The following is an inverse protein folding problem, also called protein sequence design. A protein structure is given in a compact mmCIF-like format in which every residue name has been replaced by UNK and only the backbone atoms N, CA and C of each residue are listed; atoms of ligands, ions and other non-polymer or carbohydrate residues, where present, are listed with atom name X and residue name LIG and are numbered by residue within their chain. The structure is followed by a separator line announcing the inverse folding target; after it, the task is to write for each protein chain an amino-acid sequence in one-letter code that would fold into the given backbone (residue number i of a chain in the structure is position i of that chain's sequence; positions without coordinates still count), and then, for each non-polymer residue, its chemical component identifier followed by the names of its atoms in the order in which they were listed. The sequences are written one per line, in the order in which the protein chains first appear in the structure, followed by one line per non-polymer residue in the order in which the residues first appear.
data_IF_638395459186
#
_entry.id   IF_638395459186
#
_cell.length_a   1.000
_cell.length_b   1.000
_cell.length_c   1.000
_cell.angle_alpha   90.00
_cell.angle_beta   90.00
_cell.angle_gamma   90.00
#
_symmetry.space_group_name_H-M   'P 1'
#
loop_
_entity.id
_entity.type
_entity.pdbx_description
1 polymer ?
#
# COMPACT_ATOMS: atom_id res chain seq x y z
N UNK A 1 -8.48 -6.80 25.43
CA UNK A 1 -8.59 -7.60 24.11
C UNK A 1 -7.19 -8.43 24.34
N UNK A 2 -8.03 -9.73 23.26
CA UNK A 2 -6.72 -10.41 23.28
C UNK A 2 -5.88 -9.76 21.65
N UNK A 3 -4.68 -9.58 21.70
CA UNK A 3 -4.01 -8.46 20.63
C UNK A 3 -3.42 -10.16 19.61
N UNK A 4 -3.60 -9.61 18.11
CA UNK A 4 -2.89 -10.10 17.71
C UNK A 4 -1.56 -11.17 17.69
N UNK A 5 -1.33 -11.99 18.19
CA UNK A 5 -0.32 -12.88 18.46
C UNK A 5 1.17 -12.73 17.74
N UNK A 6 0.49 -13.13 16.18
CA UNK A 6 1.45 -12.69 15.21
C UNK A 6 2.29 -12.13 14.99
N UNK A 7 1.71 -10.20 15.45
CA UNK A 7 2.27 -9.32 15.17
C UNK A 7 3.35 -8.71 15.41
N UNK A 8 3.23 -8.88 17.38
CA UNK A 8 5.22 -9.08 17.31
C UNK A 8 6.18 -9.71 17.01
N UNK A 9 5.89 -11.15 16.57
CA UNK A 9 7.03 -12.04 15.77
C UNK A 9 7.31 -11.27 14.72
N UNK A 10 6.18 -11.08 13.75
CA UNK A 10 6.35 -10.53 12.49
C UNK A 10 7.15 -9.32 12.39
N UNK A 11 7.19 -8.11 12.83
CA UNK A 11 7.50 -7.03 13.60
C UNK A 11 8.30 -7.38 14.03
N UNK A 12 9.35 -8.11 14.70
CA UNK A 12 10.29 -8.15 15.76
C UNK A 12 11.16 -8.62 14.24
N UNK A 13 11.15 -9.79 13.46
CA UNK A 13 12.16 -9.52 12.19
C UNK A 13 12.27 -8.50 11.61
N UNK A 14 11.39 -7.95 10.94
CA UNK A 14 11.77 -6.65 10.63
C UNK A 14 12.49 -5.61 10.76
N UNK A 15 12.34 -5.54 12.43
CA UNK A 15 13.41 -4.40 13.54
C UNK A 15 14.54 -5.00 13.62
N UNK A 16 14.67 -6.60 13.51
CA UNK A 16 16.66 -7.09 13.47
C UNK A 16 17.06 -6.55 12.12
N UNK A 17 16.15 -7.28 10.76
CA UNK A 17 16.62 -6.32 9.66
C UNK A 17 16.94 -5.16 9.78
N UNK A 18 16.02 -3.85 10.35
CA UNK A 18 16.20 -2.21 10.03
C UNK A 18 17.52 -1.95 10.74
N UNK A 19 18.01 -2.93 11.74
CA UNK A 19 19.51 -2.71 12.63
C UNK A 19 20.62 -3.32 11.76
N UNK A 20 20.17 -4.55 11.14
CA UNK A 20 21.50 -5.15 10.89
C UNK A 20 21.53 -4.71 9.13
N UNK A 21 20.44 -4.66 8.14
CA UNK A 21 21.02 -4.70 7.34
C UNK A 21 21.09 -3.14 6.05
N UNK A 22 21.85 -2.98 4.95
CA UNK A 22 21.63 -1.86 4.46
C UNK A 22 20.13 -1.62 3.80
N UNK A 23 19.70 -0.04 3.49
CA UNK A 23 18.76 0.37 2.75
C UNK A 23 18.06 -0.41 2.00
N UNK A 24 19.18 -1.14 0.97
CA UNK A 24 18.35 -1.57 -0.29
C UNK A 24 18.36 -2.74 0.13
N UNK A 25 18.61 -3.76 0.62
CA UNK A 25 18.17 -4.40 1.24
C UNK A 25 16.88 -4.92 2.14
N UNK A 26 16.67 -3.85 2.78
CA UNK A 26 15.15 -3.37 3.54
C UNK A 26 14.00 -3.14 2.31
N UNK A 27 14.45 -2.16 1.75
CA UNK A 27 13.83 -1.85 0.58
C UNK A 27 13.57 -2.96 -0.42
N UNK A 28 13.74 -3.82 -0.47
CA UNK A 28 13.81 -5.21 -1.12
C UNK A 28 13.05 -6.30 -0.34
N UNK A 29 13.27 -6.23 1.06
CA UNK A 29 12.11 -6.81 1.62
C UNK A 29 11.14 -6.07 1.89
N UNK A 30 10.83 -4.92 1.73
CA UNK A 30 9.88 -3.92 1.90
C UNK A 30 8.91 -3.24 0.84
N UNK A 31 9.24 -4.29 -0.26
CA UNK A 31 8.52 -4.27 -1.69
C UNK A 31 7.07 -4.08 -1.74
N UNK A 32 5.93 -3.98 -0.70
CA UNK A 32 4.86 -3.42 -0.40
C UNK A 32 4.80 -2.26 -0.65
N UNK A 33 6.03 -0.80 -0.07
CA UNK A 33 5.43 0.24 0.32
C UNK A 33 6.57 0.53 -1.39
N UNK A 34 6.20 2.17 -1.31
CA UNK A 34 7.13 2.42 -2.65
C UNK A 34 9.19 2.72 -2.05
N UNK A 35 9.73 2.45 -2.62
CA UNK A 35 11.16 2.11 -2.49
C UNK A 35 11.52 3.54 -2.06
N UNK A 36 11.23 4.54 -2.71
CA UNK A 36 11.39 6.07 -2.70
C UNK A 36 11.69 6.47 -1.47
N UNK A 37 10.60 5.41 -0.62
CA UNK A 37 9.79 6.19 0.75
C UNK A 37 10.89 5.64 1.98
N UNK A 38 11.64 4.49 1.36
CA UNK A 38 11.75 3.39 2.44
C UNK A 38 12.58 4.09 3.50
N UNK A 39 14.09 4.40 2.77
CA UNK A 39 15.22 5.29 3.37
C UNK A 39 14.83 6.63 4.47
N UNK A 40 13.76 7.68 4.31
CA UNK A 40 13.51 8.69 4.92
C UNK A 40 12.31 8.01 6.24
N UNK A 41 11.68 6.94 6.10
CA UNK A 41 10.66 6.54 6.63
C UNK A 41 11.36 5.93 8.03
N UNK A 42 12.22 5.24 7.62
CA UNK A 42 13.23 4.60 8.51
C UNK A 42 14.41 5.47 9.06
N UNK A 43 14.42 6.35 8.67
CA UNK A 43 15.97 6.98 9.24
C UNK A 43 16.20 7.32 10.61
N UNK A 44 14.84 7.46 11.31
CA UNK A 44 15.25 7.66 12.80
C UNK A 44 15.04 5.74 13.58
N UNK A 45 16.34 5.30 13.43
CA UNK A 45 15.91 4.19 14.12
C UNK A 45 15.66 3.89 15.46
N UNK A 46 16.15 4.52 16.71
CA UNK A 46 16.41 4.99 17.97
C UNK A 46 14.76 5.23 18.42
N UNK A 47 13.98 6.42 17.53
CA UNK A 47 12.38 6.82 18.17
C UNK A 47 11.81 5.67 17.48
N UNK A 48 11.86 4.83 16.19
CA UNK A 48 11.32 3.63 16.22
C UNK A 48 11.53 2.64 17.31
N UNK A 49 12.51 1.97 17.52
CA UNK A 49 12.97 1.10 18.50
C UNK A 49 12.70 1.73 19.78
N UNK A 50 12.09 2.68 20.11
CA UNK A 50 11.32 3.00 21.33
C UNK A 50 9.76 2.80 21.21
N UNK A 51 9.35 3.38 19.61
CA UNK A 51 8.18 3.07 19.64
C UNK A 51 7.50 1.61 19.70
N UNK A 52 8.42 0.64 19.09
CA UNK A 52 7.74 -0.84 19.10
C UNK A 52 8.19 -1.52 20.78
N UNK A 53 9.06 -0.96 21.27
CA UNK A 53 9.30 -1.80 23.23
C UNK A 53 7.66 -1.40 24.02
N UNK A 54 7.13 -0.19 23.16
CA UNK A 54 5.45 -0.23 23.59
C UNK A 54 4.64 -1.22 23.64
N UNK A 55 3.51 -1.83 24.42
CA UNK A 55 2.71 -2.61 24.02
C UNK A 55 1.60 -2.31 22.70
N UNK A 56 1.53 -3.04 21.98
CA UNK A 56 0.91 -2.79 20.34
C UNK A 56 -0.72 -3.01 20.56
N UNK A 57 -1.01 -1.77 20.04
CA UNK A 57 -2.70 -2.04 19.97
C UNK A 57 -3.24 -2.57 18.80
N UNK A 58 -4.26 -3.50 18.72
CA UNK A 58 -4.78 -4.33 17.65
C UNK A 58 -5.97 -3.46 17.36
N UNK A 59 -5.73 -2.80 16.15
CA UNK A 59 -6.91 -2.20 15.77
C UNK A 59 -7.92 -2.76 14.53
N UNK A 60 -8.58 -2.06 13.98
CA UNK A 60 -9.22 -3.10 12.33
C UNK A 60 -8.61 -3.02 11.58
N UNK A 61 -7.54 -2.55 11.08
CA UNK A 61 -6.84 -2.70 9.93
C UNK A 61 -5.20 -2.96 9.75
N UNK A 62 -4.95 -2.42 10.95
CA UNK A 62 -2.80 -2.63 11.54
C UNK A 62 -3.32 -2.81 12.85
N UNK A 63 -2.13 -3.55 13.33
CA UNK A 63 -1.48 -3.47 14.73
C UNK A 63 -0.64 -2.37 15.05
N UNK A 64 -0.94 -1.56 15.86
CA UNK A 64 0.05 -0.01 15.77
C UNK A 64 0.61 0.16 17.66
N UNK A 65 2.47 0.39 17.24
CA UNK A 65 2.86 0.62 18.55
C UNK A 65 3.16 1.91 18.60
N UNK A 66 2.92 2.62 19.91
CA UNK A 66 3.50 4.37 20.08
C UNK A 66 4.19 4.60 20.47
N UNK A 67 5.23 5.10 20.50
CA UNK A 67 6.09 5.97 21.58
C UNK A 67 7.57 6.50 21.07
N UNK A 68 8.24 7.12 21.59
CA UNK A 68 9.27 8.05 21.35
C UNK A 68 8.87 9.52 20.08
N UNK A 69 7.04 9.58 20.44
CA UNK A 69 6.73 10.65 19.41
C UNK A 69 6.38 9.90 18.02
N UNK A 70 6.38 8.56 17.64
CA UNK A 70 6.02 8.05 16.33
C UNK A 70 5.49 6.66 17.02
N UNK A 71 4.30 6.59 15.74
CA UNK A 71 3.91 5.32 15.76
C UNK A 71 4.34 4.67 14.30
N UNK A 72 3.94 3.39 14.85
CA UNK A 72 4.66 2.21 13.72
C UNK A 72 3.35 1.64 13.68
N UNK A 73 2.71 1.42 12.22
CA UNK A 73 1.61 0.10 11.84
C UNK A 73 2.19 -0.94 11.17
N UNK A 74 1.59 -2.06 11.55
CA UNK A 74 1.64 -3.29 10.64
C UNK A 74 0.31 -3.45 10.23
N UNK A 75 0.57 -3.75 8.78
CA UNK A 75 -0.88 -4.47 8.29
C UNK A 75 -0.92 -5.54 8.76
N UNK A 76 -2.28 -5.84 7.94
CA UNK A 76 -2.69 -7.14 8.49
C UNK A 76 -2.00 -8.68 7.51
N UNK A 77 -1.98 -8.07 6.16
CA UNK A 77 -1.54 -8.69 5.37
C UNK A 77 0.22 -9.01 5.79
N UNK A 78 0.85 -7.84 5.63
CA UNK A 78 2.14 -7.84 6.46
C UNK A 78 2.62 -9.30 7.76
N UNK A 79 1.41 -8.54 8.65
CA UNK A 79 1.33 -9.79 9.51
C UNK A 79 1.30 -10.98 9.33
N UNK A 80 0.51 -11.32 8.70
CA UNK A 80 -0.04 -12.75 8.11
C UNK A 80 1.42 -13.29 7.27
N UNK A 81 2.13 -12.71 6.98
CA UNK A 81 3.43 -13.19 6.19
C UNK A 81 4.04 -13.38 6.95
N UNK A 82 4.76 -13.16 8.05
CA UNK A 82 5.54 -13.45 8.64
C UNK A 82 6.84 -12.56 9.01
N UNK A 83 6.64 -11.48 8.09
CA UNK A 83 7.46 -10.46 8.01
C UNK A 83 7.10 -9.23 7.91
N UNK A 84 6.65 -8.14 9.16
CA UNK A 84 5.61 -7.10 9.41
C UNK A 84 6.51 -6.00 8.65
N UNK A 85 6.81 -5.04 7.49
CA UNK A 85 7.44 -3.74 6.88
C UNK A 85 6.47 -3.03 7.42
N UNK A 86 6.22 -2.11 8.40
CA UNK A 86 5.42 -1.09 8.95
C UNK A 86 5.41 -0.08 8.43
N UNK A 87 4.57 0.79 8.52
CA UNK A 87 4.04 2.32 8.29
C UNK A 87 4.96 3.01 9.38
N UNK A 88 5.75 3.74 9.51
CA UNK A 88 6.16 4.89 10.62
C UNK A 88 6.32 6.24 10.56
N UNK A 89 5.20 7.06 11.32
CA UNK A 89 4.77 8.33 10.91
C UNK A 89 4.57 8.61 12.57
N UNK A 90 4.85 10.41 12.54
CA UNK A 90 4.65 11.11 13.80
C UNK A 90 3.20 11.12 14.45
N UNK A 91 3.70 10.57 15.66
CA UNK A 91 2.43 10.10 16.39
C UNK A 91 1.21 11.28 16.22
N UNK A 92 -0.19 11.17 16.44
CA UNK A 92 -1.10 11.65 16.20
C UNK A 92 -1.59 12.01 14.83
N UNK A 93 -0.99 11.62 13.64
CA UNK A 93 -0.93 12.05 12.67
C UNK A 93 -2.11 11.07 11.90
N UNK A 94 -3.09 11.96 11.74
CA UNK A 94 -4.48 11.53 10.58
C UNK A 94 -3.85 11.14 9.05
N UNK A 95 -3.92 10.26 8.29
CA UNK A 95 -3.48 9.80 7.08
C UNK A 95 -2.08 10.34 6.71
N UNK A 96 -1.70 8.88 7.41
CA UNK A 96 -0.29 8.85 6.93
C UNK A 96 0.24 8.47 5.18
N UNK A 97 -0.81 7.78 4.46
CA UNK A 97 -0.67 7.61 2.99
C UNK A 97 -0.22 8.76 2.31
N UNK A 98 0.94 8.83 1.09
CA UNK A 98 1.32 9.67 0.24
C UNK A 98 0.79 9.35 -1.01
N UNK A 99 1.02 9.90 -1.68
CA UNK A 99 0.83 9.97 -3.49
C UNK A 99 1.71 9.36 -3.99
N UNK A 100 3.14 8.93 -3.22
CA UNK A 100 4.02 7.89 -3.77
C UNK A 100 3.42 6.37 -3.07
N UNK A 101 2.56 6.06 -2.32
CA UNK A 101 2.16 4.88 -1.87
C UNK A 101 0.93 4.60 -2.97
N UNK A 102 -0.38 6.11 -3.19
CA UNK A 102 -1.06 5.64 -3.85
C UNK A 102 -0.60 5.28 -5.89
N UNK A 103 0.69 5.70 -5.95
CA UNK A 103 1.45 5.56 -7.61
C UNK A 103 1.77 4.06 -7.07
N UNK A 104 2.75 3.77 -6.22
CA UNK A 104 2.68 2.58 -5.94
C UNK A 104 1.78 1.36 -6.25
N UNK A 105 0.60 1.53 -5.25
CA UNK A 105 0.03 0.52 -5.53
C UNK A 105 -0.66 0.31 -6.91
N UNK A 106 -0.85 1.03 -7.82
CA UNK A 106 -0.85 1.48 -9.43
C UNK A 106 0.09 0.30 -10.15
N UNK A 107 0.99 0.77 -9.72
CA UNK A 107 2.61 0.21 -10.47
C UNK A 107 2.53 -1.23 -9.95
N UNK A 108 2.38 -2.00 -8.57
CA UNK A 108 1.59 -3.28 -8.39
C UNK A 108 0.63 -4.05 -9.30
N UNK A 109 -0.63 -3.09 -9.17
CA UNK A 109 -1.76 -3.62 -9.73
C UNK A 109 -1.47 -4.17 -11.51
N UNK A 110 -0.85 -3.10 -12.20
CA UNK A 110 0.05 -3.13 -13.47
C UNK A 110 1.08 -4.22 -13.69
N UNK A 111 1.79 -4.54 -12.79
CA UNK A 111 2.75 -5.54 -12.68
C UNK A 111 2.65 -6.68 -12.79
N UNK A 112 1.45 -6.76 -11.84
CA UNK A 112 0.52 -8.22 -11.88
C UNK A 112 -0.26 -8.46 -13.13
N UNK A 113 -0.92 -7.72 -13.40
CA UNK A 113 -1.43 -7.84 -14.72
C UNK A 113 -0.50 -8.17 -16.10
N UNK A 114 0.49 -7.44 -16.19
CA UNK A 114 1.90 -7.69 -17.01
C UNK A 114 2.80 -9.07 -16.87
N UNK A 115 2.02 -9.69 -15.86
CA UNK A 115 2.98 -10.69 -15.85
C UNK A 115 4.34 -11.06 -15.09
N UNK A 116 4.64 -9.44 -14.49
CA UNK A 116 6.05 -9.23 -13.77
C UNK A 116 5.51 -8.41 -12.32
N UNK A 117 5.14 -9.40 -11.37
CA UNK A 117 4.62 -8.51 -10.13
C UNK A 117 6.12 -8.23 -9.44
N UNK A 118 5.78 -7.08 -8.84
CA UNK A 118 6.95 -6.49 -8.08
C UNK A 118 7.66 -7.91 -6.71
N UNK A 119 6.85 -8.74 -6.45
CA UNK A 119 7.27 -10.03 -5.80
C UNK A 119 6.52 -11.12 -5.82
N UNK A 120 6.90 -11.96 -6.09
CA UNK A 120 6.06 -13.56 -6.73
C UNK A 120 5.23 -13.59 -5.64
N UNK A 121 5.02 -13.57 -4.50
CA UNK A 121 3.77 -13.29 -3.28
C UNK A 121 2.80 -11.70 -3.75
N UNK A 122 2.93 -11.35 -4.59
CA UNK A 122 2.24 -10.25 -4.82
C UNK A 122 1.20 -10.31 -5.31
N UNK A 123 0.42 -11.26 -5.05
CA UNK A 123 -1.04 -11.58 -5.35
C UNK A 123 -1.95 -11.08 -4.78
N UNK A 124 -3.63 -10.99 -5.10
CA UNK A 124 -4.80 -10.58 -4.44
C UNK A 124 -4.97 -11.23 -3.10
N UNK A 125 -4.87 -12.64 -3.32
CA UNK A 125 -5.13 -13.21 -1.85
C UNK A 125 -4.27 -13.10 -0.61
N UNK A 126 -3.11 -12.35 -1.00
CA UNK A 126 -2.21 -12.61 0.28
C UNK A 126 -2.07 -10.74 0.41
N UNK A 127 -1.83 -10.31 -0.95
CA UNK A 127 -1.78 -8.28 -0.82
C UNK A 127 -2.82 -7.66 -1.45
N UNK A 128 -4.46 -7.69 -1.02
CA UNK A 128 -5.76 -7.50 -1.84
C UNK A 128 -5.38 -5.64 -2.37
N UNK A 129 -5.46 -5.32 -3.64
CA UNK A 129 -5.30 -3.85 -4.21
C UNK A 129 -6.82 -3.59 -4.53
N UNK A 130 -7.80 -4.32 -4.60
CA UNK A 130 -8.54 -4.12 -4.91
C UNK A 130 -9.56 -4.27 -4.08
N UNK A 131 -10.52 -2.39 -4.06
CA UNK A 131 -10.97 -2.05 -2.95
C UNK A 131 -12.04 -2.87 -2.62
N UNK A 132 -12.18 -3.33 -1.62
CA UNK A 132 -12.82 -4.43 -1.07
C UNK A 132 -14.91 -4.22 -1.23
N UNK A 133 -15.23 -3.08 -1.16
CA UNK A 133 -16.13 -2.09 -1.35
C UNK A 133 -17.21 -2.44 0.12
N UNK A 134 -16.23 -1.82 1.69
CA UNK A 134 -17.12 -2.49 2.28
C UNK A 134 -17.69 -0.39 3.08
N UNK A 135 -17.13 0.53 2.08
CA UNK A 135 -18.02 1.31 2.50
C UNK A 135 -18.23 2.27 0.88
N UNK A 136 -19.09 3.15 0.52
CA UNK A 136 -20.34 3.75 -0.28
C UNK A 136 -19.31 3.96 -1.40
N UNK A 137 -18.54 3.55 -2.50
CA UNK A 137 -17.74 3.95 -3.67
C UNK A 137 -18.67 5.45 -4.20
N UNK A 138 -18.52 6.43 -4.23
CA UNK A 138 -18.77 7.59 -4.32
C UNK A 138 -17.47 8.88 -4.73
N UNK A 139 -16.48 8.40 -5.52
CA UNK A 139 -15.65 9.58 -6.11
C UNK A 139 -16.20 11.29 -6.58
N UNK A 140 -17.20 10.42 -7.21
CA UNK A 140 -17.46 11.83 -8.00
C UNK A 140 -18.51 12.98 -7.45
N UNK A 141 -19.07 12.75 -5.89
CA UNK A 141 -19.74 13.09 -4.80
C UNK A 141 -21.43 12.83 -5.62
N UNK A 142 -21.62 11.96 -5.69
CA UNK A 142 -23.22 12.34 -6.29
C UNK A 142 -23.95 12.30 -5.43
N UNK A 143 -23.58 11.33 -4.08
CA UNK A 143 -24.64 10.86 -3.48
C UNK A 143 -25.22 9.07 -3.63
N UNK A 144 -24.81 8.92 -4.85
CA UNK A 144 -25.10 7.71 -5.33
C UNK A 144 -24.12 6.91 -5.18
N UNK A 145 -24.68 5.57 -4.27
CA UNK A 145 -23.48 4.75 -3.37
C UNK A 145 -23.86 3.50 -4.35
N UNK A 146 -22.20 3.22 -5.16
CA UNK A 146 -22.28 1.55 -5.73
C UNK A 146 -21.24 0.82 -4.75
N UNK A 147 -20.81 -0.31 -5.51
CA UNK A 147 -19.41 -1.02 -5.53
C UNK A 147 -18.67 -0.36 -6.59
N UNK A 148 -17.08 -0.90 -6.22
CA UNK A 148 -16.23 0.10 -6.61
C UNK A 148 -16.27 -0.78 -8.03
N UNK A 149 -16.13 -0.16 -9.09
CA UNK A 149 -16.26 -0.75 -10.84
C UNK A 149 -15.25 -2.16 -10.62
N UNK A 150 -13.90 -2.09 -10.42
CA UNK A 150 -13.01 -2.98 -10.21
C UNK A 150 -13.21 -4.33 -9.00
N UNK A 151 -13.75 -4.22 -8.11
CA UNK A 151 -14.57 -4.91 -7.30
C UNK A 151 -15.36 -6.21 -8.33
N UNK A 152 -16.67 -5.46 -9.25
CA UNK A 152 -17.22 -6.69 -9.79
C UNK A 152 -16.81 -6.86 -11.16
N UNK A 153 -15.72 -6.05 -11.81
CA UNK A 153 -14.82 -6.30 -13.29
C UNK A 153 -13.41 -6.65 -13.04
N UNK A 154 -12.77 -7.21 -12.20
CA UNK A 154 -11.13 -7.19 -12.09
C UNK A 154 -10.11 -7.52 -13.32
N UNK A 155 -10.85 -7.62 -14.38
CA UNK A 155 -10.25 -8.05 -15.27
C UNK A 155 -10.24 -6.62 -16.81
N UNK A 156 -10.33 -5.50 -15.83
CA UNK A 156 -10.23 -4.28 -16.84
C UNK A 156 -9.20 -3.89 -17.74
N UNK A 157 -7.72 -4.79 -17.39
CA UNK A 157 -6.32 -4.90 -17.91
C UNK A 157 -6.74 -5.49 -18.86
N UNK A 158 -7.26 -6.55 -19.91
CA UNK A 158 -6.99 -7.08 -20.71
C UNK A 158 -6.66 -6.14 -22.32
N UNK A 159 -5.12 -6.92 -22.80
CA UNK A 159 -4.52 -6.24 -23.81
C UNK A 159 -3.86 -5.09 -23.54
N UNK A 160 -3.52 -4.70 -22.09
CA UNK A 160 -2.37 -4.19 -22.03
C UNK A 160 -0.54 -5.04 -21.56
N UNK A 161 0.25 -4.59 -21.97
CA UNK A 161 1.52 -5.15 -22.14
C UNK A 161 2.57 -4.88 -21.60
N UNK A 162 2.22 -3.63 -21.21
CA UNK A 162 3.24 -2.46 -20.62
C UNK A 162 3.13 -1.28 -19.98
N UNK A 163 3.62 -0.80 -19.49
CA UNK A 163 2.94 0.70 -18.74
C UNK A 163 4.69 1.34 -18.40
N UNK A 164 4.07 3.04 -18.31
CA UNK A 164 5.30 3.71 -17.71
C UNK A 164 5.25 3.99 -16.28
N UNK A 165 5.95 3.38 -15.66
CA UNK A 165 5.67 3.92 -13.69
C UNK A 165 6.52 5.30 -13.53
N UNK A 166 7.44 5.99 -14.00
CA UNK A 166 7.69 6.85 -14.17
C UNK A 166 7.42 8.32 -14.64
N UNK A 167 6.15 8.00 -15.76
CA UNK A 167 5.20 9.08 -16.03
C UNK A 167 4.06 8.97 -14.84
N UNK A 168 4.59 8.66 -14.08
CA UNK A 168 2.54 8.49 -13.46
C UNK A 168 2.08 9.66 -12.23
N UNK A 169 1.04 10.24 -12.30
CA UNK A 169 0.71 11.41 -12.05
C UNK A 169 -0.21 10.90 -11.07
N UNK A 170 0.06 11.74 -10.28
CA UNK A 170 -1.41 11.48 -8.51
C UNK A 170 -1.79 13.32 -8.52
N UNK A 171 -2.85 13.05 -9.12
CA UNK A 171 -3.99 13.70 -8.18
C UNK A 171 -4.93 13.56 -7.34
N UNK A 172 -5.49 14.55 -6.44
CA UNK A 172 -6.65 14.34 -5.52
C UNK A 172 -7.65 14.59 -6.10
N UNK A 173 -8.86 13.65 -5.74
CA UNK A 173 -10.14 13.78 -6.36
C UNK A 173 -11.11 14.33 -5.51
N UNK A 174 -11.54 13.65 -4.21
CA UNK A 174 -11.91 14.20 -3.42
C UNK A 174 -11.93 13.11 -1.65
N UNK A 175 -12.05 13.68 -0.67
CA UNK A 175 -12.09 13.17 0.69
C UNK A 175 -10.68 12.30 0.51
N UNK A 176 -10.36 11.03 0.65
CA UNK A 176 -9.51 9.83 0.24
C UNK A 176 -9.35 9.51 -0.60
N UNK A 177 -10.25 9.95 -2.00
CA UNK A 177 -9.81 9.21 -3.15
C UNK A 177 -8.99 10.43 -3.49
N UNK A 178 -7.97 9.32 -4.29
CA UNK A 178 -7.27 9.69 -5.28
C UNK A 178 -7.43 9.13 -6.77
N UNK A 179 -6.43 10.26 -7.78
CA UNK A 179 -6.14 9.17 -9.12
C UNK A 179 -5.14 9.07 -9.34
N UNK A 180 -4.44 8.03 -10.17
CA UNK A 180 -3.13 7.87 -10.65
C UNK A 180 -3.20 7.83 -12.29
N UNK A 181 -2.47 8.71 -12.83
CA UNK A 181 -2.73 8.72 -14.33
C UNK A 181 -1.49 8.15 -14.69
N UNK A 182 -1.27 7.23 -15.90
CA UNK A 182 0.24 7.02 -16.49
C UNK A 182 0.05 6.13 -17.97
N UNK A 183 0.98 6.10 -18.94
CA UNK A 183 0.90 5.64 -19.83
C UNK A 183 0.91 4.19 -20.09
N UNK A 184 0.17 3.80 -20.64
CA UNK A 184 0.18 1.84 -20.88
C UNK A 184 -0.02 1.51 -22.30
N UNK A 185 0.89 0.80 -22.36
CA UNK A 185 0.71 -0.19 -24.16
C UNK A 185 0.21 -0.99 -24.54
N UNK A 186 -0.10 -1.57 -25.09
CA UNK A 186 -0.83 -2.82 -25.65
C UNK A 186 0.53 -3.23 -26.39
N UNK A 187 0.37 -4.95 -26.94
CA UNK A 187 0.88 -5.70 -27.72
C UNK A 187 1.78 -5.32 -29.23
N UNK A 188 1.23 -4.13 -29.65
CA UNK A 188 1.11 -3.78 -30.85
C UNK A 188 2.28 -2.10 -30.88
N UNK A 189 2.61 -1.77 -29.22
CA UNK A 189 3.53 -0.95 -29.18
C UNK A 189 2.45 0.39 -28.85
N UNK A 190 0.99 0.43 -29.13
CA UNK A 190 0.28 1.84 -28.91
C UNK A 190 0.09 2.12 -27.60
N UNK A 191 0.35 3.68 -27.46
CA UNK A 191 0.92 3.80 -26.08
C UNK A 191 -0.85 4.59 -25.92
N UNK A 192 -1.14 4.61 -24.72
CA UNK A 192 -2.57 5.59 -24.02
C UNK A 192 -2.47 6.07 -22.51
N UNK A 193 -3.01 7.11 -22.09
CA UNK A 193 -2.96 7.15 -20.52
C UNK A 193 -3.98 6.55 -20.34
N UNK A 194 -4.25 5.83 -19.44
CA UNK A 194 -4.55 4.99 -18.10
C UNK A 194 -5.18 6.04 -16.95
N UNK A 195 -6.23 5.76 -16.12
CA UNK A 195 -6.50 6.00 -14.57
C UNK A 195 -6.97 5.62 -14.29
N UNK A 196 -6.50 5.49 -12.53
CA UNK A 196 -6.87 4.73 -11.35
C UNK A 196 -7.51 5.34 -10.96
N UNK A 197 -8.79 5.44 -10.54
CA UNK A 197 -9.26 5.79 -9.18
C UNK A 197 -9.32 5.14 -7.70
N UNK A 198 -8.16 5.60 -6.84
CA UNK A 198 -7.79 4.99 -5.63
C UNK A 198 -8.77 5.19 -4.19
N UNK A 199 -9.00 4.69 -3.23
CA UNK A 199 -9.10 4.78 -2.20
C UNK A 199 -8.33 4.11 -0.85
N UNK A 200 -8.45 5.13 0.31
CA UNK A 200 -7.84 4.40 1.63
C UNK A 200 -8.64 3.21 2.33
N UNK A 201 -7.98 2.10 2.17
CA UNK A 201 -8.94 0.46 2.39
C UNK A 201 -7.77 -0.12 3.50
N UNK A 202 -8.05 -1.43 3.78
CA UNK A 202 -7.63 -1.92 5.12
C UNK A 202 -6.48 -1.63 4.72
N UNK A 203 -5.71 -2.20 3.63
CA UNK A 203 -4.34 -2.35 3.51
C UNK A 203 -3.64 -0.77 2.84
N UNK A 204 -4.14 0.11 3.15
CA UNK A 204 -4.03 1.22 2.49
C UNK A 204 -4.58 1.56 1.10
N UNK A 205 -3.86 2.13 -0.10
CA UNK A 205 -4.31 2.53 -0.98
C UNK A 205 -4.80 1.09 -1.49
N UNK A 206 -6.09 1.23 -2.10
CA UNK A 206 -7.21 0.28 -3.12
C UNK A 206 -6.97 0.60 -4.26
N UNK A 207 -7.38 0.05 -5.25
CA UNK A 207 -7.91 0.52 -6.48
C UNK A 207 -9.47 0.12 -6.63
N UNK A 208 -10.19 1.25 -7.04
CA UNK A 208 -11.87 0.79 -6.96
C UNK A 208 -12.07 0.63 -8.33
N UNK A 209 -11.83 1.87 -9.34
CA UNK A 209 -12.06 2.07 -10.82
C UNK A 209 -10.42 1.67 -11.49
N UNK A 210 -10.72 1.59 -12.76
CA UNK A 210 -9.89 2.27 -14.20
C UNK A 210 -10.52 2.46 -15.20
N UNK A 211 -10.06 3.43 -16.04
CA UNK A 211 -10.59 3.82 -17.16
C UNK A 211 -9.36 4.20 -18.13
#
# INVERSE_FOLDING_TARGET
MPGNPAAAPALAAWATDLVSLDVDALTNACWTMPPTTIADRYSDVPAILTAIAAPGVDGQYAVTWSGGGLSVAAKRSEIASGYACPFVFPAGQSNFYTAADASHAVVRFLSRATGRPVNTRDVETFYPLICPGNSPWDPDGTGATGQPPLKLDPNQLAGIKSFDADAATVTPVRGDYVRVTLPVSDGTGNSRPMQFTLSIGPEGYCLGAAT
#
